data_IF_140546313737
#
_entry.id   IF_140546313737
#
_cell.length_a   1.000
_cell.length_b   1.000
_cell.length_c   1.000
_cell.angle_alpha   90.00
_cell.angle_beta   90.00
_cell.angle_gamma   90.00
#
_symmetry.space_group_name_H-M   'P 1'
#
loop_
_entity.id
_entity.type
_entity.pdbx_description
1 polymer ?
#
# COMPACT_ATOMS: atom_id res chain seq x y z
N UNK A 1 -12.75 3.72 -21.78
CA UNK A 1 -11.78 4.74 -20.31
C UNK A 1 -10.57 4.58 -20.62
N UNK A 2 -9.59 5.82 -21.51
CA UNK A 2 -8.50 5.42 -21.58
C UNK A 2 -7.85 5.94 -19.87
N UNK A 3 -7.44 4.96 -19.64
CA UNK A 3 -6.94 4.48 -18.14
C UNK A 3 -5.49 6.06 -18.30
N UNK A 4 -5.70 7.19 -17.58
CA UNK A 4 -4.29 7.88 -17.49
C UNK A 4 -3.74 7.51 -16.35
N UNK A 5 -2.12 8.16 -17.43
CA UNK A 5 -0.99 7.75 -16.73
C UNK A 5 -0.74 7.87 -15.15
N UNK A 6 -0.06 7.44 -14.59
CA UNK A 6 -0.06 7.20 -12.51
C UNK A 6 0.87 8.73 -12.82
N UNK A 7 0.14 9.91 -11.82
CA UNK A 7 0.49 11.19 -11.71
C UNK A 7 1.87 10.95 -10.79
N UNK A 8 2.52 11.09 -11.53
CA UNK A 8 4.14 11.30 -9.98
C UNK A 8 4.74 12.85 -10.10
N UNK A 9 3.90 13.60 -10.75
CA UNK A 9 3.83 15.14 -10.16
C UNK A 9 2.94 15.48 -9.11
N UNK A 10 1.86 14.81 -8.86
CA UNK A 10 1.25 14.98 -7.41
C UNK A 10 2.09 15.08 -6.07
N UNK A 11 2.33 16.25 -5.49
CA UNK A 11 2.96 16.33 -4.09
C UNK A 11 2.68 15.58 -3.23
N UNK A 12 2.84 14.18 -3.38
CA UNK A 12 2.86 13.50 -2.25
C UNK A 12 3.12 13.49 -0.45
N UNK A 13 4.56 14.76 -0.65
CA UNK A 13 4.99 14.78 0.30
C UNK A 13 4.04 15.59 2.14
N UNK A 14 2.67 15.91 0.78
CA UNK A 14 2.13 17.13 1.45
C UNK A 14 0.61 16.46 2.01
N UNK A 15 0.50 15.94 1.10
CA UNK A 15 -1.39 15.31 1.17
C UNK A 15 -1.18 13.82 2.08
N UNK A 16 -2.00 13.73 3.16
CA UNK A 16 -2.57 12.68 3.99
C UNK A 16 -3.63 12.10 2.19
N UNK A 17 -3.71 10.90 2.10
CA UNK A 17 -4.35 10.23 1.40
C UNK A 17 -5.73 9.59 2.17
N UNK A 18 -5.31 9.66 3.42
CA UNK A 18 -6.38 9.10 4.50
C UNK A 18 -7.83 10.50 4.52
N UNK A 19 -6.97 11.22 4.62
CA UNK A 19 -8.22 12.55 4.49
C UNK A 19 -8.32 13.14 3.24
N UNK A 20 -7.63 12.89 2.25
CA UNK A 20 -7.79 12.87 1.17
C UNK A 20 -7.80 11.79 -0.17
N UNK A 21 -8.95 10.77 -0.06
CA UNK A 21 -9.16 9.79 -0.87
C UNK A 21 -9.12 9.41 -1.96
N UNK A 22 -9.72 10.87 -2.56
CA UNK A 22 -9.92 11.51 -4.26
C UNK A 22 -8.78 11.77 -4.67
N UNK A 23 -7.45 12.13 -4.12
CA UNK A 23 -6.76 12.18 -3.96
C UNK A 23 -5.87 11.13 -5.03
N UNK A 24 -6.10 9.87 -4.49
CA UNK A 24 -5.70 8.23 -4.78
C UNK A 24 -5.95 7.72 -6.41
N UNK A 25 -4.32 7.74 -6.59
CA UNK A 25 -4.59 7.05 -8.01
C UNK A 25 -4.59 5.51 -8.10
N UNK A 26 -4.99 4.83 -8.41
CA UNK A 26 -4.93 3.19 -8.42
C UNK A 26 -3.78 3.21 -9.88
N UNK A 27 -2.25 2.89 -9.26
CA UNK A 27 -1.36 2.65 -10.12
C UNK A 27 -1.43 1.48 -10.82
N UNK A 28 -0.81 1.25 -11.64
CA UNK A 28 -0.71 -0.74 -12.50
C UNK A 28 0.61 -0.95 -11.62
N UNK A 29 0.64 -2.08 -11.18
CA UNK A 29 1.06 -3.11 -10.15
C UNK A 29 1.54 -2.51 -8.80
N UNK A 30 2.34 -2.15 -8.71
CA UNK A 30 2.79 -1.55 -7.29
C UNK A 30 3.40 -0.16 -7.88
N UNK A 31 2.69 0.68 -8.52
CA UNK A 31 3.11 2.52 -9.10
C UNK A 31 2.16 2.74 -7.67
N UNK A 32 3.40 3.78 -7.12
CA UNK A 32 2.93 4.76 -5.95
C UNK A 32 2.91 4.43 -4.66
N UNK A 33 3.42 2.70 -4.08
CA UNK A 33 3.21 2.06 -3.21
C UNK A 33 3.80 2.58 -2.13
N UNK A 34 4.99 3.05 -2.35
CA UNK A 34 5.44 3.77 -1.97
C UNK A 34 6.00 5.25 -1.22
N UNK A 35 4.56 5.92 -2.01
CA UNK A 35 4.60 7.54 -1.73
C UNK A 35 3.28 7.79 -1.50
N UNK A 36 2.32 7.08 -0.92
CA UNK A 36 1.04 7.12 -0.33
C UNK A 36 1.23 7.25 1.26
N UNK A 37 0.84 8.55 1.71
CA UNK A 37 1.04 8.24 2.96
C UNK A 37 -0.35 8.53 3.81
N UNK A 38 -0.54 8.36 5.10
CA UNK A 38 0.28 7.54 6.21
C UNK A 38 0.28 6.10 5.93
N UNK A 39 -0.17 5.34 4.44
CA UNK A 39 -0.34 4.24 4.73
C UNK A 39 1.22 3.35 4.46
N UNK A 40 1.95 4.16 3.86
CA UNK A 40 3.07 3.69 3.60
C UNK A 40 4.20 3.66 4.74
N UNK A 41 3.94 4.67 5.85
CA UNK A 41 4.75 4.39 6.97
C UNK A 41 3.89 3.40 7.91
N UNK A 42 2.95 3.08 7.88
CA UNK A 42 2.33 1.90 8.60
C UNK A 42 2.62 0.86 8.32
N UNK A 43 2.50 0.48 7.01
CA UNK A 43 2.81 -0.93 6.17
C UNK A 43 4.00 -1.82 6.09
N UNK A 44 5.09 -0.56 5.48
CA UNK A 44 6.70 -0.50 5.58
C UNK A 44 7.21 -1.22 6.78
N UNK A 45 7.16 -0.98 8.19
CA UNK A 45 7.91 -1.25 9.24
C UNK A 45 7.63 -3.38 9.47
N UNK A 46 6.14 -3.69 8.68
CA UNK A 46 6.22 -4.84 8.58
C UNK A 46 6.66 -5.98 7.72
N UNK A 47 7.31 -4.96 6.61
CA UNK A 47 7.04 -5.75 5.02
C UNK A 47 8.89 -6.19 5.44
N UNK A 48 9.00 -7.38 5.87
CA UNK A 48 10.60 -8.13 5.95
C UNK A 48 10.52 -9.59 4.97
N UNK A 49 10.83 -9.41 3.80
CA UNK A 49 10.94 -10.51 3.23
C UNK A 49 12.59 -11.29 2.82
N UNK A 50 13.18 -11.98 3.90
CA UNK A 50 14.40 -11.90 4.01
C UNK A 50 14.78 -13.95 4.21
N UNK A 51 13.29 -13.99 4.32
CA UNK A 51 13.56 -15.82 4.86
C UNK A 51 12.05 -15.93 4.50
N UNK A 52 11.67 -17.12 4.46
CA UNK A 52 10.46 -17.95 4.77
C UNK A 52 9.84 -17.84 6.23
N UNK A 53 10.34 -17.46 7.10
CA UNK A 53 9.30 -16.73 8.80
C UNK A 53 9.24 -15.65 8.55
N UNK A 54 10.47 -14.79 8.41
CA UNK A 54 10.53 -13.50 7.84
C UNK A 54 8.48 -12.91 7.08
N UNK A 55 8.90 -13.47 5.97
CA UNK A 55 8.01 -13.66 4.89
C UNK A 55 6.76 -13.73 4.95
N UNK A 56 6.22 -15.35 6.15
CA UNK A 56 4.99 -15.60 6.17
C UNK A 56 4.80 -14.81 7.44
N UNK A 57 5.46 -14.04 8.37
CA UNK A 57 5.11 -12.80 9.59
C UNK A 57 4.87 -11.78 8.68
N UNK A 58 5.64 -11.08 7.91
CA UNK A 58 5.05 -9.98 7.17
C UNK A 58 3.99 -10.00 6.80
N UNK A 59 3.79 -11.32 5.72
CA UNK A 59 2.32 -11.16 5.27
C UNK A 59 1.05 -11.20 6.13
N UNK A 60 1.08 -12.08 7.44
CA UNK A 60 0.07 -12.40 8.18
C UNK A 60 -0.02 -10.69 8.98
N UNK A 61 0.99 -9.73 9.14
CA UNK A 61 0.83 -8.65 9.91
C UNK A 61 0.19 -7.72 9.02
N UNK A 62 1.04 -7.57 7.65
CA UNK A 62 0.43 -6.54 6.75
C UNK A 62 -1.61 -7.22 6.41
N UNK A 63 -1.84 -8.71 6.14
CA UNK A 63 -2.96 -8.79 6.04
C UNK A 63 -4.13 -8.69 7.05
N UNK A 64 -3.13 -8.42 8.86
CA UNK A 64 -3.90 -7.64 9.39
C UNK A 64 -4.42 -6.40 9.60
N UNK A 65 -3.24 -5.32 9.11
CA UNK A 65 -3.87 -4.28 8.94
C UNK A 65 -4.64 -4.29 7.06
N UNK A 66 -4.80 -5.01 6.43
CA UNK A 66 -5.48 -4.79 5.18
C UNK A 66 -7.34 -5.00 5.74
N UNK A 67 -7.06 -6.06 6.93
CA UNK A 67 -8.64 -6.29 7.74
C UNK A 67 -9.13 -5.29 8.42
N UNK A 68 -8.11 -4.66 9.35
CA UNK A 68 -8.64 -3.16 9.84
C UNK A 68 -8.81 -2.25 8.83
N UNK A 69 -8.51 -2.15 7.75
CA UNK A 69 -8.54 -0.73 7.19
C UNK A 69 -10.30 -0.99 6.05
N UNK A 70 -10.06 -2.63 5.85
CA UNK A 70 -11.57 -3.25 5.39
C UNK A 70 -13.00 -2.87 6.42
N UNK A 71 -12.33 -3.13 7.44
CA UNK A 71 -13.18 -2.82 8.80
C UNK A 71 -14.02 -0.97 8.87
N UNK A 72 -12.80 -0.29 8.32
CA UNK A 72 -12.97 1.61 8.33
C UNK A 72 -13.45 1.61 6.81
N UNK A 73 -13.98 0.52 6.15
CA UNK A 73 -14.12 1.14 4.60
C UNK A 73 -13.21 1.75 3.99
N UNK A 74 -11.52 1.79 4.71
CA UNK A 74 -10.62 2.55 3.83
C UNK A 74 -10.11 1.74 2.78
N UNK A 75 -10.48 2.53 1.51
CA UNK A 75 -10.01 1.50 -0.04
C UNK A 75 -8.82 1.80 0.00
N UNK A 76 -8.02 3.47 0.46
CA UNK A 76 -6.52 3.26 0.07
C UNK A 76 -6.05 2.46 0.79
N UNK A 77 -6.05 2.51 1.83
CA UNK A 77 -5.23 1.43 2.82
C UNK A 77 -5.37 -0.03 2.72
N UNK A 78 -6.28 -0.98 2.29
CA UNK A 78 -7.02 -1.69 1.43
C UNK A 78 -6.10 -1.72 0.41
N UNK A 79 -6.10 -1.55 -0.84
CA UNK A 79 -5.28 -1.29 -2.21
C UNK A 79 -3.89 -1.25 -1.47
N UNK A 80 -3.30 -0.37 -0.54
CA UNK A 80 -1.72 -0.14 -0.26
C UNK A 80 -1.40 -1.59 0.53
N UNK A 81 -2.11 -2.03 1.66
CA UNK A 81 -1.54 -3.62 1.93
C UNK A 81 -1.45 -4.62 1.11
N UNK A 82 -2.40 -4.62 0.31
CA UNK A 82 -2.53 -5.48 -1.11
C UNK A 82 -1.57 -5.30 -2.04
N UNK A 83 -0.64 -4.31 -2.17
CA UNK A 83 0.49 -4.00 -2.78
C UNK A 83 1.50 -4.18 -2.18
N UNK A 84 1.60 -4.49 -0.88
CA UNK A 84 2.88 -4.65 0.03
C UNK A 84 2.98 -5.90 -0.07
N UNK A 85 1.74 -7.19 0.16
CA UNK A 85 2.02 -8.31 -0.04
C UNK A 85 2.33 -8.62 -1.24
N UNK A 86 1.78 -8.62 -2.25
CA UNK A 86 2.40 -8.44 -3.87
C UNK A 86 3.98 -8.27 -3.69
N UNK A 87 4.14 -7.01 -3.42
CA UNK A 87 5.83 -6.86 -3.35
C UNK A 87 6.34 -7.70 -2.73
N UNK A 88 6.01 -8.59 -1.64
CA UNK A 88 7.18 -9.64 -0.92
C UNK A 88 6.34 -10.70 -1.78
N UNK A 89 5.90 -10.55 -2.60
CA UNK A 89 5.67 -11.96 -3.25
C UNK A 89 7.05 -12.16 -4.66
N UNK A 90 6.78 -10.89 -4.96
CA UNK A 90 7.77 -11.04 -6.24
C UNK A 90 9.51 -10.88 -5.94
N UNK A 91 9.52 -10.75 -4.75
CA UNK A 91 11.11 -10.15 -4.05
C UNK A 91 11.48 -11.43 -2.97
N UNK A 92 10.61 -12.59 -2.71
CA UNK A 92 10.83 -13.72 -1.88
C UNK A 92 11.40 -14.56 -2.43
#
# INVERSE_FOLDING_TARGET
MAIKPFNYQQDFSSIDFRQQPELYQVGRGEQGVLLVEPYKSEILPFWRYKDEASAMKSAEQIYQLFEAYRQQDDFVGMDMARKFIQMGYTRA
#
